data_IF_334851438203
#
_entry.id   IF_334851438203
#
_cell.length_a   1.000
_cell.length_b   1.000
_cell.length_c   1.000
_cell.angle_alpha   90.00
_cell.angle_beta   90.00
_cell.angle_gamma   90.00
#
_symmetry.space_group_name_H-M   'P 1'
#
loop_
_entity.id
_entity.type
_entity.pdbx_description
1 polymer ?
#
# COMPACT_ATOMS: atom_id res chain seq x y z
N UNK A 1 0.62 10.87 15.58
CA UNK A 1 -0.51 10.15 14.65
C UNK A 1 -0.51 10.15 13.09
N UNK A 2 -0.25 9.31 12.33
CA UNK A 2 -0.17 9.36 10.88
C UNK A 2 -1.20 9.05 10.16
N UNK A 3 -1.81 9.40 8.99
CA UNK A 3 -3.31 9.27 8.56
C UNK A 3 -2.99 7.62 7.99
N UNK A 4 -4.18 7.12 8.12
CA UNK A 4 -4.37 5.85 7.59
C UNK A 4 -5.35 5.64 6.53
N UNK A 5 -5.47 5.04 5.64
CA UNK A 5 -6.65 4.39 4.95
C UNK A 5 -7.25 3.08 4.94
N UNK A 6 -8.27 2.55 4.89
CA UNK A 6 -8.99 1.33 4.81
C UNK A 6 -8.54 0.87 3.54
N UNK A 7 -8.08 -0.59 3.39
CA UNK A 7 -7.57 -1.25 2.18
C UNK A 7 -8.97 -1.57 1.54
N UNK A 8 -10.33 -2.06 2.37
CA UNK A 8 -11.33 -2.44 1.79
C UNK A 8 -12.64 -1.47 1.56
N UNK A 9 -12.64 -0.50 2.15
CA UNK A 9 -13.28 0.38 1.94
C UNK A 9 -13.35 2.41 1.53
N UNK A 10 -12.10 2.40 1.97
CA UNK A 10 -11.54 3.37 1.51
C UNK A 10 -11.36 4.82 2.57
N UNK A 11 -12.15 4.54 3.59
CA UNK A 11 -11.96 5.34 4.26
C UNK A 11 -10.61 5.87 5.12
N UNK A 12 -10.62 7.29 5.81
CA UNK A 12 -9.66 7.62 6.12
C UNK A 12 -9.65 7.43 8.07
N UNK A 13 -8.63 7.27 8.27
CA UNK A 13 -8.75 6.66 10.00
C UNK A 13 -7.26 7.07 10.71
N UNK A 14 -7.35 7.03 11.57
CA UNK A 14 -6.11 7.08 12.59
C UNK A 14 -5.69 5.72 13.04
N UNK A 15 -7.14 5.18 13.29
CA UNK A 15 -6.73 3.26 14.25
C UNK A 15 -6.18 3.19 13.26
N UNK A 16 -5.90 1.37 13.40
CA UNK A 16 -5.39 0.34 12.96
C UNK A 16 -6.42 -0.53 12.21
N UNK A 17 -7.55 -0.31 12.95
CA UNK A 17 -8.77 -0.59 12.39
C UNK A 17 -9.89 0.19 11.71
N UNK A 18 -10.64 -0.05 10.86
CA UNK A 18 -11.29 0.88 9.95
C UNK A 18 -12.76 0.72 10.97
N UNK A 19 -13.05 2.02 11.51
CA UNK A 19 -14.29 1.93 12.48
C UNK A 19 -15.67 1.62 11.53
N UNK A 20 -15.63 1.89 10.19
CA UNK A 20 -16.73 1.59 9.60
C UNK A 20 -16.68 -0.21 8.81
N UNK A 21 -15.95 -0.53 9.19
CA UNK A 21 -16.00 -2.43 7.59
C UNK A 21 -14.91 -3.22 8.70
N UNK A 22 -14.29 -2.48 9.91
CA UNK A 22 -13.02 -3.75 10.30
C UNK A 22 -12.30 -4.07 10.18
N UNK A 23 -11.99 -3.23 8.68
CA UNK A 23 -11.25 -3.82 7.72
C UNK A 23 -9.92 -3.25 8.27
N UNK A 24 -8.30 -3.49 8.36
CA UNK A 24 -7.12 -3.46 8.44
C UNK A 24 -6.92 -2.14 7.41
N UNK A 25 -6.22 -1.15 8.41
CA UNK A 25 -5.74 0.32 7.76
C UNK A 25 -4.47 0.67 7.29
N UNK A 26 -4.16 0.71 5.99
CA UNK A 26 -2.51 1.15 5.76
C UNK A 26 -1.82 2.45 5.75
N UNK A 27 -1.34 2.65 5.13
CA UNK A 27 -0.35 4.49 5.14
C UNK A 27 -0.83 4.80 3.63
N UNK A 28 -1.22 5.75 3.71
CA UNK A 28 -1.49 6.19 2.30
C UNK A 28 -0.39 6.36 1.31
N UNK A 29 0.26 7.39 1.76
CA UNK A 29 1.51 7.85 1.02
C UNK A 29 2.38 6.63 0.68
N UNK A 30 2.47 6.69 -0.92
CA UNK A 30 3.31 6.24 -1.46
C UNK A 30 4.56 5.95 -0.65
N UNK A 31 5.46 4.67 -1.41
CA UNK A 31 6.83 4.53 -1.33
C UNK A 31 7.82 5.36 -1.95
N UNK A 32 8.75 6.35 -0.95
CA UNK A 32 9.86 6.92 -1.46
C UNK A 32 10.37 6.50 -2.81
N UNK A 33 10.20 7.22 -3.80
CA UNK A 33 11.49 7.65 -4.75
C UNK A 33 12.85 7.61 -4.18
N UNK A 34 13.63 6.78 -5.36
CA UNK A 34 14.99 6.70 -5.30
C UNK A 34 15.59 6.63 -6.83
N UNK A 35 15.96 7.68 -7.30
CA UNK A 35 16.54 7.51 -8.77
C UNK A 35 17.73 5.89 -8.85
N UNK A 36 18.10 5.42 -7.82
CA UNK A 36 19.52 4.31 -7.56
C UNK A 36 18.42 3.17 -7.84
N UNK A 37 17.22 3.29 -7.59
CA UNK A 37 16.15 1.88 -7.82
C UNK A 37 16.96 0.67 -7.68
N UNK A 38 17.30 0.28 -6.18
CA UNK A 38 18.35 -0.94 -6.29
C UNK A 38 17.22 -2.22 -6.57
N UNK A 39 16.08 -2.07 -5.95
CA UNK A 39 15.33 -3.48 -6.56
C UNK A 39 14.51 -3.05 -7.54
N UNK A 40 14.49 -2.48 -8.36
CA UNK A 40 13.79 -2.17 -9.17
C UNK A 40 13.80 -3.38 -10.15
N UNK A 41 15.06 -4.34 -10.79
CA UNK A 41 15.03 -5.20 -11.90
C UNK A 41 13.57 -6.26 -11.04
N UNK A 42 13.65 -6.47 -9.52
CA UNK A 42 13.42 -7.63 -8.93
C UNK A 42 11.32 -6.75 -9.06
N UNK A 43 11.31 -5.79 -8.52
CA UNK A 43 10.13 -4.98 -8.49
C UNK A 43 9.12 -4.83 -9.94
N UNK A 44 9.73 -5.00 -11.06
CA UNK A 44 9.16 -4.95 -12.67
C UNK A 44 8.96 -6.80 -13.07
N UNK A 45 10.31 -7.64 -12.39
CA UNK A 45 10.14 -8.98 -12.68
C UNK A 45 8.86 -9.33 -12.07
N UNK A 46 8.58 -9.41 -10.40
CA UNK A 46 7.19 -9.32 -9.85
C UNK A 46 5.94 -8.82 -10.55
N UNK A 47 5.85 -8.00 -11.33
CA UNK A 47 5.03 -7.02 -11.59
C UNK A 47 4.87 -7.89 -12.92
N UNK A 48 5.34 -8.66 -13.59
CA UNK A 48 5.08 -9.11 -15.08
C UNK A 48 4.77 -10.60 -14.53
N UNK A 49 5.30 -11.43 -13.42
CA UNK A 49 4.49 -12.34 -12.99
C UNK A 49 2.82 -12.17 -12.82
N UNK A 50 3.21 -11.74 -12.17
CA UNK A 50 1.32 -11.31 -11.29
C UNK A 50 0.49 -10.64 -12.20
N UNK A 51 0.61 -10.78 -13.55
CA UNK A 51 -0.25 -10.06 -14.74
C UNK A 51 -0.52 -11.31 -15.91
N UNK A 52 0.38 -12.41 -15.51
CA UNK A 52 0.34 -13.46 -16.33
C UNK A 52 -0.33 -14.85 -15.85
N UNK A 53 -1.00 -14.30 -14.52
CA UNK A 53 -1.82 -15.53 -13.62
C UNK A 53 -2.88 -15.06 -14.34
#
# INVERSE_FOLDING_TARGET
>A
MKMKKCKSCGAYTFRDLCPSCGGQTISPHPPRFSPQDPYGRYRRMLKKQAVVQ
#
